data_IF_171546774598
#
_entry.id   IF_171546774598
#
_cell.length_a   1.000
_cell.length_b   1.000
_cell.length_c   1.000
_cell.angle_alpha   90.00
_cell.angle_beta   90.00
_cell.angle_gamma   90.00
#
_symmetry.space_group_name_H-M   'P 1'
#
loop_
_entity.id
_entity.type
_entity.pdbx_description
1 polymer ?
#
# COMPACT_ATOMS: atom_id res chain seq x y z
N UNK A 1 7.86 16.59 -1.12
CA UNK A 1 8.30 15.18 -0.52
C UNK A 1 9.14 14.70 -1.09
N UNK A 2 10.31 14.76 -0.42
CA UNK A 2 12.09 14.08 -0.86
C UNK A 2 12.74 14.19 -1.94
N UNK A 3 12.56 14.94 -3.17
CA UNK A 3 13.21 15.14 -4.43
C UNK A 3 14.77 14.42 -3.99
N UNK A 4 16.03 14.43 -4.33
CA UNK A 4 16.60 13.81 -4.23
C UNK A 4 16.59 12.52 -3.48
N UNK A 5 16.16 12.48 -2.07
CA UNK A 5 16.13 11.18 -1.41
C UNK A 5 15.56 10.14 -2.04
N UNK A 6 14.46 10.39 -2.99
CA UNK A 6 12.84 10.12 -3.94
C UNK A 6 13.80 8.87 -4.53
N UNK A 7 15.13 9.58 -5.37
CA UNK A 7 15.54 8.80 -6.50
C UNK A 7 16.54 7.92 -6.24
N UNK A 8 16.93 8.07 -4.97
CA UNK A 8 17.92 7.05 -3.80
C UNK A 8 17.47 6.15 -3.50
N UNK A 9 16.27 5.94 -3.31
CA UNK A 9 15.44 4.70 -2.60
C UNK A 9 15.34 3.37 -3.47
N UNK A 10 15.65 2.99 -3.29
CA UNK A 10 15.89 1.77 -4.09
C UNK A 10 15.31 0.21 -3.29
N UNK A 11 14.94 0.55 -1.82
CA UNK A 11 13.96 -0.25 -1.65
C UNK A 11 13.39 -0.21 0.03
N UNK A 12 12.50 -0.63 0.71
CA UNK A 12 12.19 -0.10 1.99
C UNK A 12 11.73 -1.40 2.62
N UNK A 13 11.31 -1.67 4.30
CA UNK A 13 11.50 -2.34 4.69
C UNK A 13 10.24 -1.34 5.84
N UNK A 14 9.58 -2.10 6.14
CA UNK A 14 8.73 -1.29 7.09
C UNK A 14 7.65 -2.68 8.41
N UNK A 15 7.96 -1.93 9.31
CA UNK A 15 7.10 -2.65 10.46
C UNK A 15 6.14 -2.12 11.27
N UNK A 16 4.80 -2.76 11.29
CA UNK A 16 3.52 -1.89 12.07
C UNK A 16 2.87 -3.20 12.67
N UNK A 17 1.70 -2.43 13.10
CA UNK A 17 0.07 -3.03 13.78
C UNK A 17 -0.43 -2.75 12.53
N UNK A 18 -1.51 -3.32 12.19
CA UNK A 18 -2.96 -3.32 11.93
C UNK A 18 -3.56 -3.71 12.75
N UNK A 19 -4.59 -2.70 13.26
CA UNK A 19 -5.89 -2.96 14.39
C UNK A 19 -7.18 -3.06 13.54
N UNK A 20 -7.53 -3.67 13.65
CA UNK A 20 -9.25 -4.24 13.26
C UNK A 20 -10.04 -4.13 14.58
N UNK A 21 -11.31 -3.71 14.26
CA UNK A 21 -12.36 -3.62 15.48
C UNK A 21 -11.93 -4.76 16.45
N UNK A 22 -11.51 -5.96 16.07
CA UNK A 22 -11.55 -7.10 17.30
C UNK A 22 -10.84 -8.12 16.85
N UNK A 23 -9.72 -7.58 16.03
CA UNK A 23 -8.63 -8.45 16.11
C UNK A 23 -7.10 -7.24 15.72
N UNK A 24 -5.76 -7.59 15.90
CA UNK A 24 -4.32 -6.71 15.81
C UNK A 24 -3.35 -7.75 15.38
N UNK A 25 -2.60 -7.48 14.04
CA UNK A 25 -1.81 -8.55 13.91
C UNK A 25 -0.27 -7.29 13.52
N UNK A 26 0.57 -7.74 13.48
CA UNK A 26 1.94 -6.95 13.36
C UNK A 26 2.41 -7.63 12.22
N UNK A 27 2.87 -6.37 11.33
CA UNK A 27 3.21 -6.74 9.99
C UNK A 27 5.11 -6.58 9.45
N UNK A 28 5.13 -7.27 8.58
CA UNK A 28 6.03 -6.71 8.09
C UNK A 28 6.40 -6.68 6.47
N UNK A 29 6.46 -5.56 5.72
CA UNK A 29 6.62 -4.81 4.32
C UNK A 29 8.00 -5.13 3.87
N UNK A 30 8.51 -5.93 3.06
CA UNK A 30 9.57 -5.22 1.91
C UNK A 30 8.93 -5.06 0.79
N UNK A 31 9.41 -4.32 0.50
CA UNK A 31 9.39 -3.17 -0.71
C UNK A 31 10.89 -2.77 -2.01
N UNK A 32 10.61 -3.12 -2.97
CA UNK A 32 11.68 -3.44 -3.81
C UNK A 32 12.19 -2.61 -5.04
N UNK A 33 12.48 -1.90 -5.95
CA UNK A 33 12.45 -1.37 -7.21
C UNK A 33 12.17 -2.54 -8.34
N UNK A 34 11.67 -2.19 -8.97
CA UNK A 34 10.47 -1.40 -9.29
C UNK A 34 9.48 -1.64 -8.83
N UNK A 35 9.17 -3.03 -8.94
CA UNK A 35 7.69 -3.42 -8.09
C UNK A 35 7.19 -4.51 -7.91
N UNK A 36 8.57 -4.68 -6.89
CA UNK A 36 8.15 -6.25 -5.47
C UNK A 36 7.65 -5.60 -4.43
N UNK A 37 7.03 -6.44 -3.43
CA UNK A 37 6.57 -6.77 -2.77
C UNK A 37 6.44 -8.04 -2.48
N UNK A 38 6.77 -8.55 -0.81
CA UNK A 38 6.74 -8.85 0.29
C UNK A 38 5.69 -8.62 1.36
N UNK A 39 4.63 -9.29 1.59
CA UNK A 39 3.90 -8.52 2.86
C UNK A 39 3.79 -9.42 4.01
N UNK A 40 4.12 -9.66 4.96
CA UNK A 40 3.63 -11.09 6.31
C UNK A 40 3.30 -10.13 6.96
N UNK A 41 2.07 -10.76 7.61
CA UNK A 41 1.00 -10.64 8.55
C UNK A 41 1.44 -11.64 9.73
N UNK A 42 1.11 -11.39 11.11
CA UNK A 42 1.62 -11.81 12.48
C UNK A 42 0.21 -11.98 13.24
N UNK A 43 0.11 -12.86 13.92
CA UNK A 43 -0.68 -12.93 14.91
C UNK A 43 0.04 -13.42 16.32
N UNK A 44 0.32 -12.02 17.03
CA UNK A 44 1.64 -12.82 18.11
C UNK A 44 3.02 -13.08 17.34
N UNK A 45 3.75 -14.33 17.37
CA UNK A 45 4.96 -14.21 16.63
C UNK A 45 4.60 -15.47 15.84
N UNK A 46 3.37 -16.19 15.44
CA UNK A 46 2.86 -17.25 14.79
C UNK A 46 2.59 -15.84 13.15
N UNK A 47 3.32 -16.42 11.95
CA UNK A 47 2.69 -16.19 10.60
C UNK A 47 1.42 -16.34 10.37
N UNK A 48 0.47 -15.96 9.65
CA UNK A 48 -0.81 -16.11 9.72
C UNK A 48 -1.40 -16.29 7.95
N UNK A 49 -0.08 -15.24 7.15
CA UNK A 49 -0.17 -15.30 6.12
C UNK A 49 1.17 -14.38 5.48
N UNK A 50 1.44 -14.64 4.48
CA UNK A 50 2.68 -13.89 3.76
C UNK A 50 1.57 -13.68 2.00
N UNK A 51 2.15 -12.78 1.33
CA UNK A 51 1.63 -12.64 -0.08
C UNK A 51 2.91 -11.55 -0.69
N UNK A 52 2.54 -11.89 -1.79
CA UNK A 52 3.91 -10.89 -2.33
C UNK A 52 4.05 -10.30 -4.44
N UNK A 53 4.46 -9.69 -4.53
CA UNK A 53 4.69 -9.46 -6.21
C UNK A 53 6.54 -9.72 -6.16
N UNK A 54 6.48 -10.66 -7.39
CA UNK A 54 7.74 -10.96 -7.60
C UNK A 54 8.54 -9.64 -8.58
N UNK A 55 7.71 -8.73 -9.07
CA UNK A 55 7.57 -8.38 -10.58
C UNK A 55 7.20 -8.88 -11.66
N UNK A 56 6.43 -9.94 -11.61
CA UNK A 56 6.12 -10.57 -12.56
C UNK A 56 4.81 -11.31 -12.41
N UNK A 57 5.06 -12.13 -10.84
CA UNK A 57 4.33 -12.99 -10.32
C UNK A 57 3.78 -12.62 -9.18
N UNK A 58 2.57 -12.75 -8.95
CA UNK A 58 1.55 -12.59 -7.43
C UNK A 58 1.51 -13.80 -6.78
N UNK A 59 2.17 -13.91 -5.72
CA UNK A 59 1.92 -15.00 -4.84
C UNK A 59 0.96 -14.74 -3.58
N UNK A 60 0.54 -16.25 -3.12
CA UNK A 60 0.07 -15.96 -1.94
C UNK A 60 0.33 -17.06 -1.13
N UNK A 61 0.91 -17.40 0.58
CA UNK A 61 0.86 -18.37 1.38
C UNK A 61 0.07 -18.28 2.67
N UNK A 62 -0.45 -19.01 3.39
CA UNK A 62 -0.94 -19.37 4.58
C UNK A 62 -0.34 -20.59 5.37
N UNK A 63 -0.13 -20.61 6.52
CA UNK A 63 0.37 -21.80 7.46
C UNK A 63 -0.41 -23.33 6.44
N UNK A 64 0.75 -23.85 5.76
CA UNK A 64 0.08 -24.88 5.21
C UNK A 64 -0.67 -24.89 4.01
N UNK A 65 -0.43 -24.01 3.48
CA UNK A 65 -1.14 -24.18 2.01
C UNK A 65 -0.33 -22.72 1.43
N UNK A 66 0.32 -23.01 0.55
CA UNK A 66 1.33 -21.67 -0.58
C UNK A 66 0.51 -21.93 -2.43
N UNK A 67 0.02 -21.22 -2.30
CA UNK A 67 -0.27 -20.80 -3.85
C UNK A 67 0.33 -19.58 -4.60
N UNK A 68 1.59 -20.25 -5.12
CA UNK A 68 2.72 -19.51 -5.86
C UNK A 68 2.92 -18.34 -7.38
N UNK A 69 1.77 -19.32 -8.02
CA UNK A 69 1.45 -17.75 -8.81
C UNK A 69 -0.30 -17.79 -8.93
N UNK A 70 -0.68 -16.79 -8.29
CA UNK A 70 -2.34 -16.18 -8.40
C UNK A 70 -2.60 -16.12 -9.83
N UNK A 71 -3.56 -15.86 -9.99
CA UNK A 71 -4.10 -15.80 -11.61
C UNK A 71 -4.43 -14.25 -11.80
N UNK A 72 -4.13 -13.62 -13.06
CA UNK A 72 -3.49 -11.89 -13.30
C UNK A 72 -5.15 -11.18 -12.02
N UNK A 73 -6.44 -11.92 -12.26
CA UNK A 73 -7.27 -11.40 -11.57
C UNK A 73 -7.52 -11.61 -10.57
N UNK A 74 -6.89 -12.75 -9.55
CA UNK A 74 -6.60 -12.67 -8.21
C UNK A 74 -5.02 -12.03 -7.83
N UNK A 75 -4.36 -11.87 -8.50
CA UNK A 75 -2.83 -10.67 -8.04
C UNK A 75 -2.98 -9.36 -8.22
N UNK A 76 -4.17 -8.97 -8.94
CA UNK A 76 -4.22 -7.30 -9.88
C UNK A 76 -3.61 -6.20 -8.11
N UNK A 77 -4.53 -6.86 -7.29
CA UNK A 77 -4.73 -5.81 -5.78
C UNK A 77 -2.86 -6.03 -4.83
N UNK A 78 -2.62 -6.88 -5.41
CA UNK A 78 -1.36 -7.14 -4.79
C UNK A 78 -0.07 -7.16 -5.81
N UNK A 79 -0.26 -7.02 -7.27
CA UNK A 79 0.35 -6.66 -8.03
C UNK A 79 0.40 -4.28 -8.18
N UNK A 80 -1.04 -3.56 -7.90
CA UNK A 80 -0.75 -2.88 -7.31
C UNK A 80 -0.07 -2.26 -6.26
N UNK A 81 -0.16 -2.89 -4.91
CA UNK A 81 0.32 -2.67 -3.93
C UNK A 81 1.89 -2.59 -4.04
N UNK A 82 1.92 -3.98 -4.86
CA UNK A 82 3.76 -3.44 -5.00
C UNK A 82 4.30 -2.06 -5.85
N UNK A 83 3.81 -1.79 -6.42
CA UNK A 83 4.26 -0.45 -6.98
C UNK A 83 4.80 0.48 -5.76
N UNK A 84 6.42 0.73 -6.26
CA UNK A 84 7.20 1.24 -5.27
C UNK A 84 6.76 2.74 -4.81
N UNK A 85 6.47 3.16 -5.83
CA UNK A 85 6.10 4.74 -5.78
C UNK A 85 4.17 4.96 -6.00
N UNK A 86 3.51 5.37 -5.53
CA UNK A 86 2.47 6.65 -6.13
C UNK A 86 2.38 6.46 -7.20
N UNK A 87 1.27 7.03 -8.47
CA UNK A 87 1.17 7.21 -9.20
C UNK A 87 1.32 8.52 -9.14
N UNK A 88 0.86 9.00 -8.46
CA UNK A 88 1.36 10.78 -8.26
C UNK A 88 2.84 11.02 -7.93
N UNK A 89 3.86 9.98 -8.08
CA UNK A 89 5.08 10.71 -7.87
C UNK A 89 5.87 9.48 -9.03
N UNK A 90 5.36 8.85 -9.26
CA UNK A 90 6.16 8.19 -10.80
C UNK A 90 5.68 8.44 -12.09
N UNK A 91 4.77 9.43 -12.38
CA UNK A 91 4.56 10.61 -13.49
C UNK A 91 3.66 9.41 -14.37
N UNK A 92 2.54 8.59 -13.99
CA UNK A 92 1.64 7.90 -14.54
C UNK A 92 2.26 6.95 -15.06
N UNK A 93 2.92 5.53 -14.14
CA UNK A 93 2.88 4.28 -14.86
C UNK A 93 2.47 3.78 -15.30
N UNK A 94 2.62 2.74 -16.25
CA UNK A 94 1.49 1.68 -17.34
C UNK A 94 0.48 2.42 -17.48
N UNK A 95 0.46 3.71 -18.25
CA UNK A 95 -0.46 4.25 -18.96
C UNK A 95 -1.89 4.22 -18.24
N UNK A 96 -1.67 4.89 -16.98
CA UNK A 96 -2.37 5.18 -16.14
C UNK A 96 -2.90 7.21 -16.34
N UNK A 97 -3.86 7.50 -16.18
CA UNK A 97 -4.07 9.06 -16.51
C UNK A 97 -4.68 9.94 -15.36
N UNK A 98 -3.78 10.77 -15.01
CA UNK A 98 -4.24 11.84 -14.04
C UNK A 98 -5.17 12.81 -14.62
N UNK A 99 -5.86 12.89 -13.71
CA UNK A 99 -6.73 14.37 -14.07
C UNK A 99 -7.09 15.23 -12.35
N UNK A 100 -6.94 16.26 -12.52
CA UNK A 100 -7.26 17.67 -11.32
C UNK A 100 -8.96 17.60 -12.03
N UNK A 101 -9.27 16.93 -10.90
CA UNK A 101 -11.02 17.04 -10.78
C UNK A 101 -11.39 18.60 -10.17
N UNK A 102 -10.46 19.00 -9.07
CA UNK A 102 -10.77 20.20 -8.64
C UNK A 102 -10.25 20.76 -7.24
N UNK A 103 -10.40 21.26 -6.59
CA UNK A 103 -10.54 21.62 -4.92
C UNK A 103 -11.22 21.26 -3.92
N UNK A 104 -11.11 20.70 -3.12
CA UNK A 104 -11.74 20.26 -2.18
C UNK A 104 -11.41 20.46 -0.80
N UNK A 105 -12.17 20.13 0.72
CA UNK A 105 -12.12 20.72 2.24
C UNK A 105 -11.69 19.44 2.58
N UNK A 106 -10.73 18.65 3.17
CA UNK A 106 -10.64 17.78 3.82
C UNK A 106 -10.35 18.30 5.22
N UNK A 107 -10.87 18.25 6.18
CA UNK A 107 -11.48 18.26 7.48
C UNK A 107 -11.05 19.72 7.86
N UNK A 108 -9.87 20.43 8.08
CA UNK A 108 -9.66 21.80 8.22
C UNK A 108 -8.70 22.40 6.73
N UNK A 109 -8.28 21.72 6.04
CA UNK A 109 -7.56 21.93 4.77
C UNK A 109 -7.93 21.81 3.49
N UNK A 110 -7.71 22.81 2.46
CA UNK A 110 -7.73 22.70 1.54
C UNK A 110 -6.73 21.85 0.81
N UNK A 111 -7.60 21.14 -0.20
CA UNK A 111 -6.84 19.77 -0.57
C UNK A 111 -7.19 19.86 -2.62
N UNK A 112 -6.21 19.53 -2.69
CA UNK A 112 -6.23 19.22 -4.99
C UNK A 112 -7.28 17.91 -4.53
N UNK A 113 -8.00 17.50 -5.21
CA UNK A 113 -8.65 15.95 -5.87
C UNK A 113 -8.03 15.37 -7.12
N UNK A 114 -7.40 14.50 -6.84
CA UNK A 114 -6.73 13.89 -8.55
C UNK A 114 -7.05 12.58 -8.22
N UNK A 115 -8.15 12.49 -9.70
CA UNK A 115 -8.43 11.25 -10.31
C UNK A 115 -7.40 10.49 -10.74
N UNK A 116 -7.43 9.52 -10.56
CA UNK A 116 -6.26 8.44 -11.31
C UNK A 116 -7.20 7.21 -11.78
N UNK A 117 -7.00 6.60 -12.89
CA UNK A 117 -7.49 5.76 -13.92
C UNK A 117 -6.32 4.97 -14.14
N UNK A 118 -6.36 3.86 -13.92
CA UNK A 118 -5.18 2.97 -14.28
C UNK A 118 -5.38 2.28 -15.82
N UNK A 119 -4.29 1.51 -16.14
CA UNK A 119 -4.49 1.16 -17.94
C UNK A 119 -5.18 -0.45 -17.06
N UNK A 120 -5.28 -0.70 -16.55
CA UNK A 120 -6.06 -2.08 -16.09
C UNK A 120 -7.71 -1.51 -15.53
N UNK A 121 -8.06 -0.22 -15.62
CA UNK A 121 -8.95 0.73 -15.58
C UNK A 121 -9.85 0.42 -14.14
N UNK A 122 -8.42 0.54 -12.70
CA UNK A 122 -8.86 0.48 -11.67
C UNK A 122 -8.78 2.17 -11.56
N UNK A 123 -9.58 2.44 -10.51
CA UNK A 123 -9.77 3.72 -10.49
C UNK A 123 -9.68 4.35 -9.09
N UNK A 124 -9.07 5.18 -8.65
CA UNK A 124 -8.51 5.96 -6.93
C UNK A 124 -9.05 7.37 -7.51
N UNK A 125 -8.82 8.34 -6.33
CA UNK A 125 -8.89 9.48 -5.93
C UNK A 125 -8.45 9.45 -4.91
N UNK A 126 -7.33 10.50 -4.83
CA UNK A 126 -6.00 11.33 -4.03
C UNK A 126 -6.60 12.79 -3.83
N UNK A 127 -6.44 12.82 -2.53
CA UNK A 127 -6.72 14.37 -1.97
C UNK A 127 -5.65 14.90 -0.93
N UNK A 128 -4.94 15.66 -2.00
CA UNK A 128 -3.54 16.10 -1.46
C UNK A 128 -3.78 17.60 -0.94
N UNK A 129 -2.75 17.81 0.09
CA UNK A 129 -3.12 19.11 0.74
C UNK A 129 -2.38 19.80 0.14
N UNK A 130 -3.25 21.41 -0.45
CA UNK A 130 -2.62 22.07 -1.11
C UNK A 130 -1.72 23.03 -0.85
N UNK A 131 -1.52 23.19 -0.27
CA UNK A 131 0.04 23.81 0.73
C UNK A 131 1.14 22.84 1.18
N UNK A 132 1.59 21.59 1.71
CA UNK A 132 2.30 20.84 1.77
C UNK A 132 2.26 19.72 0.87
N UNK A 133 1.20 19.70 0.03
CA UNK A 133 1.41 18.31 -0.92
C UNK A 133 1.51 17.22 -0.85
N UNK A 134 0.84 16.80 0.76
CA UNK A 134 1.16 15.57 1.66
C UNK A 134 -0.42 14.50 1.27
N UNK A 135 -0.14 13.40 1.10
CA UNK A 135 -1.53 12.79 0.80
C UNK A 135 -2.28 13.29 1.76
N UNK A 136 -3.85 13.47 2.21
CA UNK A 136 -4.74 13.61 2.63
C UNK A 136 -5.41 11.91 3.40
N UNK A 137 -6.08 12.13 2.21
CA UNK A 137 -7.16 10.85 2.01
C UNK A 137 -7.21 10.28 0.48
N UNK A 138 -7.41 9.07 0.39
CA UNK A 138 -7.18 8.12 -1.14
C UNK A 138 -8.19 7.73 -0.73
N UNK A 139 -9.19 7.30 -1.71
CA UNK A 139 -10.51 6.70 -2.07
C UNK A 139 -10.49 5.83 -3.26
N UNK A 140 -10.88 4.41 -3.18
CA UNK A 140 -11.28 3.49 -3.74
C UNK A 140 -11.93 1.82 -3.92
N UNK A 141 -12.10 1.20 -4.82
CA UNK A 141 -13.21 0.45 -4.30
C UNK A 141 -11.95 -0.79 -4.33
N UNK A 142 -11.94 -1.24 -3.24
CA UNK A 142 -11.25 -2.83 -2.72
C UNK A 142 -11.40 -3.66 -1.78
N UNK A 143 -11.33 -4.83 -1.69
CA UNK A 143 -11.75 -5.67 -0.13
C UNK A 143 -11.30 -5.14 0.60
N UNK A 144 -11.27 -5.28 1.86
CA UNK A 144 -10.81 -4.92 3.27
C UNK A 144 -10.23 -5.61 3.99
N UNK A 145 -10.17 -6.75 3.61
CA UNK A 145 -9.46 -8.12 4.01
C UNK A 145 -9.23 -9.31 2.71
N UNK A 146 -8.58 -10.32 2.09
CA UNK A 146 -8.53 -10.85 1.31
C UNK A 146 -9.65 -11.85 1.29
N UNK A 147 -10.63 -12.49 0.40
CA UNK A 147 -11.41 -13.16 0.21
C UNK A 147 -12.47 -12.02 0.52
N UNK A 148 -13.10 -11.18 1.33
CA UNK A 148 -14.19 -10.25 0.95
C UNK A 148 -14.34 -9.44 -0.66
N UNK A 149 -15.45 -9.07 -0.21
CA UNK A 149 -16.54 -8.54 -1.67
C UNK A 149 -16.19 -7.34 -1.39
N UNK A 150 -15.22 -6.35 -2.45
CA UNK A 150 -14.77 -5.17 -2.73
C UNK A 150 -15.88 -4.10 -2.23
N UNK A 151 -15.84 -3.36 -1.46
CA UNK A 151 -16.36 -2.23 -0.83
C UNK A 151 -15.31 -0.62 -1.46
N UNK A 152 -16.56 0.29 -1.48
CA UNK A 152 -15.47 1.85 -1.00
C UNK A 152 -15.48 2.10 -0.13
N UNK A 153 -13.66 2.54 -0.33
CA UNK A 153 -13.12 2.18 1.37
C UNK A 153 -12.06 3.95 1.35
N UNK A 154 -12.40 4.33 2.51
CA UNK A 154 -11.33 6.01 2.38
C UNK A 154 -10.10 5.54 3.49
N UNK A 155 -8.72 5.67 3.04
CA UNK A 155 -7.64 5.63 3.83
C UNK A 155 -7.73 7.24 4.08
N UNK A 156 -7.20 7.60 5.23
CA UNK A 156 -6.65 8.52 5.64
C UNK A 156 -5.24 8.56 6.28
N UNK A 157 -4.46 9.30 6.02
CA UNK A 157 -3.01 9.53 6.59
C UNK A 157 -2.51 10.68 7.43
N UNK A 158 -1.84 10.47 8.15
CA UNK A 158 -1.53 11.10 9.80
C UNK A 158 -0.18 10.64 9.71
N UNK A 159 0.58 11.70 11.17
CA UNK A 159 1.50 11.50 11.70
C UNK A 159 2.62 11.13 10.27
N UNK A 160 2.93 12.33 9.83
CA UNK A 160 4.22 12.32 8.60
C UNK A 160 5.44 12.37 9.18
N UNK A 161 6.32 11.44 9.23
CA UNK A 161 7.88 11.71 9.80
C UNK A 161 8.31 11.70 8.98
N UNK A 162 9.08 12.08 9.07
CA UNK A 162 10.82 12.25 8.11
C UNK A 162 11.46 10.89 8.39
N UNK A 163 12.25 10.13 7.43
CA UNK A 163 13.00 9.08 7.52
C UNK A 163 13.94 9.09 6.34
N UNK A 164 15.21 9.46 6.60
CA UNK A 164 16.29 9.03 5.60
C UNK A 164 15.69 10.61 4.20
N UNK A 165 14.95 11.46 4.96
CA UNK A 165 14.78 12.70 3.82
C UNK A 165 13.27 12.74 3.14
N UNK A 166 12.53 11.56 3.22
CA UNK A 166 11.27 11.44 2.85
C UNK A 166 10.48 11.19 3.82
N UNK A 167 9.40 11.49 3.35
CA UNK A 167 7.95 11.76 4.28
C UNK A 167 7.16 10.63 4.43
N UNK A 168 7.37 9.94 5.47
CA UNK A 168 6.01 8.77 5.87
C UNK A 168 5.06 8.81 6.38
N UNK A 169 4.26 8.02 6.31
CA UNK A 169 2.62 8.40 7.13
C UNK A 169 3.17 7.34 8.02
N UNK A 170 2.95 7.75 9.55
CA UNK A 170 3.14 6.74 10.38
C UNK A 170 1.62 5.99 11.20
N UNK A 171 0.75 6.48 10.59
CA UNK A 171 -0.79 6.76 10.87
C UNK A 171 -1.67 5.89 9.87
N UNK A 172 -1.90 5.31 9.46
CA UNK A 172 -3.36 4.79 8.24
C UNK A 172 -4.63 4.77 8.93
N UNK A 173 -5.46 5.68 8.75
CA UNK A 173 -6.93 5.25 9.08
C UNK A 173 -7.92 4.62 7.98
N UNK A 174 -8.66 3.38 7.80
CA UNK A 174 -9.39 3.03 7.16
C UNK A 174 -11.13 2.68 7.14
N UNK A 175 -11.33 3.52 6.59
CA UNK A 175 -13.02 3.37 6.75
C UNK A 175 -13.87 2.99 5.49
N UNK A 176 -15.22 2.66 6.09
CA UNK A 176 -16.14 2.18 4.64
C UNK A 176 -16.60 3.81 4.21
N UNK A 177 -16.89 3.89 3.44
CA UNK A 177 -16.78 5.49 2.66
C UNK A 177 -19.13 5.76 2.63
N UNK A 178 -19.77 4.46 2.80
CA UNK A 178 -20.92 4.57 3.01
C UNK A 178 -21.11 5.35 4.34
N UNK A 179 -20.71 4.73 5.38
CA UNK A 179 -21.18 4.90 6.81
C UNK A 179 -19.97 5.55 7.65
N UNK A 180 -18.24 5.04 7.36
CA UNK A 180 -17.61 5.92 7.77
C UNK A 180 -17.14 5.12 8.92
N UNK A 181 -17.81 3.57 8.78
CA UNK A 181 -17.13 2.12 9.68
C UNK A 181 -16.17 2.27 9.87
N UNK A 182 -15.52 2.02 10.76
CA UNK A 182 -14.20 1.90 11.04
C UNK A 182 -13.51 0.60 10.77
N UNK A 183 -13.01 0.27 9.46
CA UNK A 183 -11.89 -0.80 9.25
C UNK A 183 -11.08 -1.30 9.61
N UNK A 184 -9.66 -0.27 9.42
CA UNK A 184 -8.59 -0.52 10.38
C UNK A 184 -8.02 0.65 10.85
N UNK A 185 -6.90 0.55 11.39
CA UNK A 185 -5.55 1.51 12.01
C UNK A 185 -4.40 1.09 11.92
N UNK A 186 -3.40 1.65 10.59
CA UNK A 186 -2.24 1.25 10.25
C UNK A 186 -1.27 2.01 11.48
N UNK A 187 -0.18 1.65 12.12
CA UNK A 187 0.41 1.84 12.85
C UNK A 187 1.96 1.65 12.15
N UNK A 188 2.70 2.43 11.83
CA UNK A 188 4.32 2.46 11.72
C UNK A 188 4.80 2.06 12.50
N UNK A 189 5.82 1.23 13.09
CA UNK A 189 6.57 0.97 14.29
C UNK A 189 8.08 1.24 13.92
N UNK A 190 8.49 0.86 12.39
CA UNK A 190 9.89 1.20 11.65
C UNK A 190 9.65 1.19 10.31
N UNK A 191 10.64 2.32 9.99
CA UNK A 191 10.87 2.45 8.69
C UNK A 191 11.88 2.29 8.49
N UNK A 192 12.68 1.04 7.46
CA UNK A 192 14.36 1.14 7.13
C UNK A 192 14.40 0.97 5.44
N UNK A 193 14.91 2.57 5.12
CA UNK A 193 15.47 2.66 4.10
C UNK A 193 16.56 2.16 3.00
N UNK A 194 16.47 1.40 2.02
CA UNK A 194 17.85 0.38 1.28
C UNK A 194 18.16 -0.64 2.43
N UNK A 195 17.29 -1.16 2.75
CA UNK A 195 17.90 -2.39 3.72
C UNK A 195 17.00 -3.54 3.48
N UNK A 196 16.39 -3.87 2.27
CA UNK A 196 15.56 -4.85 1.23
C UNK A 196 16.39 -5.54 0.35
N UNK A 197 17.20 -6.69 0.48
CA UNK A 197 17.97 -7.18 -0.49
C UNK A 197 17.22 -8.24 -1.55
N UNK A 198 17.33 -8.74 -2.56
CA UNK A 198 16.26 -9.50 -3.62
C UNK A 198 16.16 -10.84 -3.16
N UNK A 199 17.02 -11.19 -2.00
CA UNK A 199 16.73 -12.49 -1.41
C UNK A 199 15.58 -12.60 -0.19
N UNK A 200 15.64 -11.54 0.04
CA UNK A 200 14.11 -11.48 1.14
C UNK A 200 12.88 -11.41 0.51
N UNK A 201 12.99 -10.99 -1.28
CA UNK A 201 11.65 -10.92 -2.22
C UNK A 201 11.52 -12.19 -2.68
N UNK A 202 11.96 -13.46 -2.22
CA UNK A 202 11.61 -14.66 -2.96
C UNK A 202 10.44 -14.86 -2.04
N UNK A 203 9.42 -15.84 -3.14
CA UNK A 203 8.17 -16.23 -3.05
C UNK A 203 8.76 -17.10 -1.28
N UNK A 204 7.20 -16.96 -0.45
CA UNK A 204 7.43 -18.20 0.38
C UNK A 204 6.82 -19.34 0.54
N UNK A 205 6.40 -19.88 -1.08
CA UNK A 205 6.67 -21.41 -1.47
C UNK A 205 7.59 -21.75 -2.58
N UNK A 206 7.84 -22.86 -2.05
CA UNK A 206 9.20 -23.69 -2.81
C UNK A 206 8.42 -24.13 -4.37
N UNK A 207 8.85 -23.69 -5.37
CA UNK A 207 8.50 -24.05 -6.80
C UNK A 207 8.90 -25.64 -6.49
N UNK A 208 7.23 -26.27 -7.04
CA UNK A 208 7.61 -27.58 -6.99
C UNK A 208 7.86 -27.82 -8.85
N UNK A 209 8.99 -28.84 -7.47
CA UNK A 209 9.86 -29.50 -9.06
C UNK A 209 8.83 -30.32 -9.59
#
# INVERSE_FOLDING_TARGET
MGGNALSQLQSVRVDGVIDYPNDAWRFVADRRRPNELRLAAYRGDSLISAEGFTGTTAWSSTPGSAVCALSSRQGSSIQRDAEFFSPLLSGAPDGATLELVGSTRVDDAEAYDIHVTRGDGFQSDYLVDATSYLLLRKREVRAPRAGEAPIPIETAYYDYRPVAGVLYPFVTVEREQADGKLISVTVLKRVEPNSVDAAAMAPGCAAKS
#
